data_IF_510469563946
#
_entry.id   IF_510469563946
#
_cell.length_a   1.000
_cell.length_b   1.000
_cell.length_c   1.000
_cell.angle_alpha   90.00
_cell.angle_beta   90.00
_cell.angle_gamma   90.00
#
_symmetry.space_group_name_H-M   'P 1'
#
loop_
_entity.id
_entity.type
_entity.pdbx_description
1 polymer ?
#
# COMPACT_ATOMS: atom_id res chain seq x y z
N UNK A 1 3.12 -15.89 -3.43
CA UNK A 1 2.97 -14.83 -5.00
C UNK A 1 3.87 -13.64 -3.90
N UNK A 2 2.60 -13.04 -3.29
CA UNK A 2 2.30 -11.71 -2.58
C UNK A 2 3.44 -11.59 -1.46
N UNK A 3 3.64 -12.66 -0.73
CA UNK A 3 4.96 -13.02 0.39
C UNK A 3 6.23 -12.42 -0.11
N UNK A 4 6.37 -13.37 -1.11
CA UNK A 4 7.51 -13.24 -2.17
C UNK A 4 7.94 -11.96 -2.54
N UNK A 5 7.30 -11.41 -2.89
CA UNK A 5 6.99 -9.72 -3.64
C UNK A 5 7.69 -8.98 -2.31
N UNK A 6 6.74 -8.85 -1.10
CA UNK A 6 7.05 -8.02 0.03
C UNK A 6 8.22 -8.19 0.49
N UNK A 7 8.73 -9.73 0.70
CA UNK A 7 10.50 -9.84 1.71
C UNK A 7 10.95 -8.94 0.27
N UNK A 8 10.86 -9.74 -0.63
CA UNK A 8 12.41 -9.17 -1.19
C UNK A 8 12.06 -7.26 -1.67
N UNK A 9 10.60 -7.34 -1.55
CA UNK A 9 10.53 -5.52 -2.05
C UNK A 9 11.76 -4.70 -0.61
N UNK A 10 11.34 -4.75 0.47
CA UNK A 10 11.76 -4.68 2.29
C UNK A 10 12.78 -5.23 2.28
N UNK A 11 13.94 -5.76 1.05
CA UNK A 11 15.18 -6.62 2.06
C UNK A 11 16.33 -6.01 1.10
N UNK A 12 15.98 -5.35 0.05
CA UNK A 12 17.17 -4.94 -0.48
C UNK A 12 17.90 -3.70 -0.77
N UNK A 13 17.30 -2.78 -0.07
CA UNK A 13 18.01 -1.43 -0.24
C UNK A 13 18.21 -1.37 1.53
N UNK A 14 19.44 -0.32 1.45
CA UNK A 14 20.12 -0.33 3.02
C UNK A 14 19.16 0.87 4.10
N UNK A 15 19.29 1.85 2.95
CA UNK A 15 18.16 2.92 3.86
C UNK A 15 16.81 2.88 4.22
N UNK A 16 16.04 2.55 5.00
CA UNK A 16 14.45 2.05 5.13
C UNK A 16 13.56 3.25 4.48
N UNK A 17 14.18 4.45 4.48
CA UNK A 17 13.53 5.68 3.45
C UNK A 17 12.97 5.43 1.97
N UNK A 18 14.67 4.85 1.30
CA UNK A 18 14.51 4.54 0.14
C UNK A 18 13.54 3.40 -0.32
N UNK A 19 13.69 2.28 0.76
CA UNK A 19 13.25 0.89 1.03
C UNK A 19 11.68 1.17 0.75
N UNK A 20 11.47 2.13 1.74
CA UNK A 20 9.40 2.35 1.88
C UNK A 20 9.18 2.90 0.46
N UNK A 21 9.99 4.23 -0.43
CA UNK A 21 9.52 4.80 -1.47
C UNK A 21 9.46 3.95 -2.63
N UNK A 22 10.59 3.04 -2.49
CA UNK A 22 10.49 1.28 -3.64
C UNK A 22 9.50 0.81 -2.98
N UNK A 23 8.63 0.37 -2.20
CA UNK A 23 7.68 0.02 -2.08
C UNK A 23 6.58 0.29 -2.50
N UNK A 24 6.51 1.87 -2.29
CA UNK A 24 5.25 2.59 -2.65
C UNK A 24 5.52 2.81 -4.41
N UNK A 25 6.27 2.87 -4.71
CA UNK A 25 6.45 2.77 -6.43
C UNK A 25 6.03 1.28 -6.68
N UNK A 26 6.62 0.23 -6.43
CA UNK A 26 6.26 -0.85 -6.91
C UNK A 26 4.60 -1.60 -6.80
N UNK A 27 4.23 -1.16 -5.99
CA UNK A 27 2.92 -1.35 -5.36
C UNK A 27 2.07 -0.78 -6.09
N UNK A 28 1.99 0.56 -6.40
CA UNK A 28 1.40 1.24 -7.36
C UNK A 28 1.60 0.86 -9.04
N UNK A 29 2.30 -0.26 -9.41
CA UNK A 29 2.73 -0.69 -11.03
C UNK A 29 2.31 -2.10 -10.94
N UNK A 30 1.91 -2.51 -9.48
CA UNK A 30 1.19 -4.48 -10.10
C UNK A 30 -0.27 -3.99 -10.71
N UNK A 31 -0.21 -4.04 -11.63
CA UNK A 31 -1.71 -3.98 -12.13
C UNK A 31 -2.94 -5.13 -11.92
N UNK A 32 -2.38 -6.28 -12.08
CA UNK A 32 -2.83 -7.32 -11.97
C UNK A 32 -2.81 -8.04 -10.43
N UNK A 33 -2.06 -7.28 -9.57
CA UNK A 33 -2.49 -8.18 -7.74
C UNK A 33 -3.85 -7.30 -7.55
N UNK A 34 -3.83 -5.77 -8.04
CA UNK A 34 -4.88 -4.98 -8.05
C UNK A 34 -6.51 -5.52 -8.11
N UNK A 35 -6.59 -6.15 -9.39
CA UNK A 35 -7.86 -6.37 -9.89
C UNK A 35 -8.50 -7.67 -8.86
N UNK A 36 -7.62 -8.63 -8.79
CA UNK A 36 -7.75 -9.38 -7.83
C UNK A 36 -8.09 -9.00 -6.78
N UNK A 37 -7.21 -7.85 -6.06
CA UNK A 37 -7.62 -7.69 -4.76
C UNK A 37 -8.62 -6.66 -4.92
N UNK A 38 -9.01 -5.84 -5.37
CA UNK A 38 -10.02 -5.35 -5.88
C UNK A 38 -12.06 -6.35 -5.86
N UNK A 39 -11.22 -7.52 -6.46
CA UNK A 39 -12.30 -8.04 -6.50
C UNK A 39 -12.73 -9.04 -5.68
N UNK A 40 -11.71 -9.04 -4.64
CA UNK A 40 -12.52 -9.60 -2.72
C UNK A 40 -12.57 -8.51 -2.61
N UNK A 41 -12.25 -7.34 -2.35
CA UNK A 41 -12.70 -6.25 -1.57
C UNK A 41 -14.44 -6.13 -2.52
N UNK A 42 -14.82 -6.13 -3.35
CA UNK A 42 -16.46 -6.00 -3.58
C UNK A 42 -17.18 -6.71 -3.52
N UNK A 43 -16.20 -8.67 -2.86
CA UNK A 43 -17.18 -9.36 -1.92
C UNK A 43 -16.92 -9.42 -0.77
N UNK A 44 -16.67 -8.15 -0.02
CA UNK A 44 -16.35 -8.19 1.43
C UNK A 44 -16.93 -8.64 2.40
N UNK A 45 -18.68 -8.50 1.80
CA UNK A 45 -19.87 -9.24 2.63
C UNK A 45 -19.76 -10.82 2.70
N UNK A 46 -18.93 -11.42 1.80
CA UNK A 46 -19.21 -13.00 1.72
C UNK A 46 -18.25 -13.88 3.42
N UNK A 47 -19.09 -14.60 3.98
CA UNK A 47 -18.11 -15.41 4.54
C UNK A 47 -16.91 -15.99 5.00
N UNK A 48 -17.17 -16.51 4.09
CA UNK A 48 -15.81 -16.78 3.33
C UNK A 48 -14.28 -16.01 2.46
N UNK A 49 -14.38 -14.58 2.70
CA UNK A 49 -13.82 -13.61 1.79
C UNK A 49 -13.15 -13.12 3.07
N UNK A 50 -14.45 -12.11 4.31
CA UNK A 50 -14.71 -11.27 4.70
C UNK A 50 -12.88 -11.78 5.97
N UNK A 51 -12.60 -13.36 6.64
CA UNK A 51 -11.34 -13.13 6.85
C UNK A 51 -10.64 -13.25 6.29
N UNK A 52 -10.41 -13.79 5.56
CA UNK A 52 -9.16 -13.67 4.37
C UNK A 52 -8.74 -12.22 4.32
N UNK A 53 -9.26 -10.89 3.84
CA UNK A 53 -9.55 -9.73 4.14
C UNK A 53 -8.97 -9.34 5.45
N UNK A 54 -9.93 -9.86 5.58
CA UNK A 54 -9.09 -8.58 7.44
C UNK A 54 -8.04 -9.31 7.45
N UNK A 55 -7.05 -10.49 7.42
CA UNK A 55 -6.19 -11.39 7.72
C UNK A 55 -4.75 -10.50 6.66
N UNK A 56 -5.16 -10.54 5.66
CA UNK A 56 -4.36 -9.58 4.39
C UNK A 56 -3.75 -8.32 4.60
N UNK A 57 -5.25 -7.72 5.21
CA UNK A 57 -5.07 -6.24 5.64
C UNK A 57 -3.91 -5.82 7.07
N UNK A 58 -4.46 -6.33 8.28
CA UNK A 58 -3.47 -6.44 9.45
C UNK A 58 -2.28 -7.06 9.40
N UNK A 59 -1.70 -7.59 7.62
CA UNK A 59 -0.18 -8.16 7.38
C UNK A 59 0.08 -7.39 6.75
N UNK A 60 -0.63 -6.54 5.69
CA UNK A 60 -0.05 -5.42 5.07
C UNK A 60 -0.20 -4.35 5.99
N UNK A 61 -0.97 -3.92 6.92
CA UNK A 61 -0.33 -2.91 7.66
C UNK A 61 0.73 -3.20 8.87
N UNK A 62 1.05 -4.30 9.20
CA UNK A 62 1.74 -4.23 9.81
C UNK A 62 3.22 -4.61 9.28
N UNK A 63 3.59 -4.69 8.25
CA UNK A 63 4.83 -4.41 7.45
C UNK A 63 5.12 -3.17 7.17
N UNK A 64 3.91 -2.28 7.10
CA UNK A 64 4.11 -1.12 6.54
C UNK A 64 4.46 -0.41 8.36
N UNK A 65 3.67 -0.54 9.25
CA UNK A 65 4.16 -0.46 10.29
C UNK A 65 5.64 -0.39 10.69
N UNK A 66 6.13 -1.57 10.71
CA UNK A 66 7.79 -1.92 10.84
C UNK A 66 8.36 -1.26 9.65
N UNK A 67 7.93 -0.52 8.80
CA UNK A 67 9.06 0.14 7.63
C UNK A 67 8.81 1.66 8.38
N UNK A 68 7.77 2.37 8.92
CA UNK A 68 8.20 3.45 9.82
C UNK A 68 8.43 3.15 11.29
N UNK A 69 8.48 2.52 11.78
CA UNK A 69 9.26 2.29 12.90
C UNK A 69 10.68 2.20 12.46
N UNK A 70 11.35 1.29 11.88
CA UNK A 70 12.46 1.72 10.95
C UNK A 70 12.68 3.09 10.89
N UNK A 71 12.03 3.94 10.60
CA UNK A 71 12.21 5.60 10.07
C UNK A 71 12.43 5.97 11.62
N UNK A 72 12.54 5.54 12.60
CA UNK A 72 11.84 6.30 14.43
C UNK A 72 11.38 6.67 14.76
N UNK A 73 9.91 6.16 13.90
CA UNK A 73 8.62 6.58 14.48
C UNK A 73 8.16 5.55 15.83
N UNK A 74 7.52 5.70 16.35
CA UNK A 74 6.91 5.50 17.60
C UNK A 74 6.06 4.55 17.23
N UNK A 75 5.21 3.21 18.27
CA UNK A 75 4.44 2.18 17.40
C UNK A 75 3.27 2.49 17.39
N UNK A 76 3.18 3.60 18.25
CA UNK A 76 1.25 4.08 18.27
C UNK A 76 1.44 5.46 16.87
N UNK A 77 2.74 6.04 16.39
CA UNK A 77 2.54 6.79 15.03
C UNK A 77 2.69 6.07 13.66
N UNK A 78 3.77 4.76 13.47
CA UNK A 78 3.90 4.00 12.87
C UNK A 78 2.61 3.20 12.45
N UNK A 79 2.13 3.29 13.55
CA UNK A 79 0.40 2.08 13.44
C UNK A 79 -0.14 3.02 12.40
N UNK A 80 -0.58 4.26 13.03
CA UNK A 80 -1.47 5.31 12.67
C UNK A 80 -1.33 5.71 10.86
N UNK A 81 0.43 6.29 10.79
CA UNK A 81 0.98 5.84 9.02
C UNK A 81 0.20 5.31 8.44
N UNK A 82 0.71 3.42 8.90
CA UNK A 82 0.13 2.51 8.09
C UNK A 82 -0.89 2.49 8.11
N UNK A 83 -2.18 2.74 8.95
CA UNK A 83 -3.33 2.76 8.56
C UNK A 83 -3.95 4.06 7.78
N UNK A 84 -2.99 5.32 7.44
CA UNK A 84 -3.42 6.07 6.74
C UNK A 84 -3.13 5.58 5.55
N UNK A 85 -1.66 5.40 4.93
CA UNK A 85 -1.19 4.88 3.44
C UNK A 85 -2.39 3.49 3.08
N UNK A 86 -2.39 2.26 4.05
CA UNK A 86 -3.31 1.38 3.31
C UNK A 86 -4.83 2.19 3.03
N UNK A 87 -5.40 3.20 3.71
CA UNK A 87 -6.70 3.67 3.54
C UNK A 87 -6.60 4.44 2.56
N UNK A 88 -5.33 5.16 1.89
CA UNK A 88 -5.20 6.11 0.35
C UNK A 88 -5.17 4.69 -0.60
N UNK A 89 -4.29 3.79 -0.69
CA UNK A 89 -4.10 2.65 -0.95
C UNK A 89 -5.54 1.98 -1.73
N UNK A 90 -6.34 1.64 -0.56
CA UNK A 90 -7.57 1.26 -0.60
C UNK A 90 -8.73 2.35 -1.48
N UNK A 91 -8.74 2.94 -1.25
CA UNK A 91 -9.12 4.75 -1.88
C UNK A 91 -9.10 4.36 -3.78
N UNK A 92 -7.56 4.91 -3.44
CA UNK A 92 -7.10 4.50 -5.23
C UNK A 92 -7.42 3.46 -5.70
N UNK A 93 -7.89 2.31 -5.58
CA UNK A 93 -8.41 1.44 -6.25
C UNK A 93 -9.79 1.13 -6.16
N UNK A 94 -10.59 2.05 -5.09
CA UNK A 94 -12.30 2.02 -5.70
C UNK A 94 -12.51 3.14 -6.44
N UNK A 95 -12.23 3.96 -6.47
CA UNK A 95 -11.78 4.90 -7.29
C UNK A 95 -11.59 4.88 -8.85
N UNK A 96 -10.63 4.19 -9.38
CA UNK A 96 -10.38 3.45 -10.42
C UNK A 96 -11.01 2.85 -10.78
N UNK A 97 -11.48 1.60 -10.22
CA UNK A 97 -12.63 0.79 -10.14
C UNK A 97 -13.97 1.14 -10.72
N UNK A 98 -14.58 1.93 -9.85
CA UNK A 98 -15.53 2.96 -10.14
C UNK A 98 -15.59 4.06 -11.51
N UNK A 99 -14.36 3.88 -11.75
CA UNK A 99 -14.17 5.13 -12.94
C UNK A 99 -14.83 6.62 -12.35
N UNK A 100 -14.35 6.60 -11.61
CA UNK A 100 -14.90 7.83 -10.34
C UNK A 100 -13.14 8.97 -10.60
N UNK A 101 -12.47 8.42 -11.17
CA UNK A 101 -11.14 9.25 -11.86
C UNK A 101 -11.06 9.36 -12.85
N UNK A 102 -10.23 10.52 -13.45
CA UNK A 102 -9.58 10.66 -14.63
C UNK A 102 -8.34 9.06 -14.76
N UNK A 103 -8.20 8.78 -16.04
CA UNK A 103 -7.77 7.35 -16.00
C UNK A 103 -6.21 8.51 -15.96
N UNK A 104 -4.94 8.49 -15.31
CA UNK A 104 -4.10 8.80 -15.24
C UNK A 104 -3.16 8.52 -16.00
N UNK A 105 -2.09 9.29 -16.85
CA UNK A 105 -1.23 8.96 -17.64
C UNK A 105 -0.14 8.18 -16.73
N UNK A 106 1.32 7.33 -16.78
CA UNK A 106 1.99 7.13 -16.20
C UNK A 106 2.62 7.94 -15.45
N UNK A 107 2.67 9.15 -16.13
CA UNK A 107 3.02 10.46 -15.57
C UNK A 107 2.66 11.08 -14.20
N UNK A 108 1.81 11.24 -14.35
CA UNK A 108 0.54 12.00 -13.91
C UNK A 108 0.48 11.03 -12.54
N UNK A 109 0.40 9.58 -12.52
CA UNK A 109 0.43 8.87 -11.99
C UNK A 109 2.06 8.81 -10.68
N UNK A 110 2.93 8.81 -11.03
CA UNK A 110 4.42 8.69 -10.59
C UNK A 110 4.50 10.01 -9.77
N UNK A 111 3.87 11.10 -10.39
CA UNK A 111 3.79 12.56 -9.56
C UNK A 111 2.83 12.22 -8.24
N UNK A 112 1.54 11.93 -8.03
CA UNK A 112 1.17 11.52 -7.13
C UNK A 112 1.43 10.38 -6.39
N UNK A 113 2.55 9.84 -6.44
CA UNK A 113 3.23 8.55 -5.69
C UNK A 113 3.49 9.50 -4.75
N UNK A 114 4.97 10.11 -6.19
CA UNK A 114 5.69 10.85 -4.91
C UNK A 114 5.05 12.39 -4.16
N UNK A 115 3.81 12.76 -4.68
CA UNK A 115 3.30 13.15 -3.73
C UNK A 115 2.49 12.58 -2.01
N UNK A 116 2.36 11.37 -2.48
CA UNK A 116 1.98 10.80 -1.64
C UNK A 116 3.24 10.73 -0.51
N UNK A 117 4.25 10.03 -1.10
CA UNK A 117 5.49 9.71 -0.42
C UNK A 117 6.21 10.95 0.70
N UNK A 118 6.37 11.92 -0.11
CA UNK A 118 6.62 13.34 0.47
C UNK A 118 5.47 13.53 1.62
N UNK A 119 4.26 13.72 1.09
CA UNK A 119 3.28 13.63 3.15
C UNK A 119 3.16 12.74 3.88
N UNK A 120 3.38 11.40 3.24
CA UNK A 120 3.55 10.19 4.84
C UNK A 120 5.00 10.31 5.16
N UNK A 121 5.63 10.10 4.09
CA UNK A 121 7.40 10.19 4.65
C UNK A 121 7.94 11.27 4.91
N UNK A 122 8.44 12.14 6.55
CA UNK A 122 8.64 13.48 6.25
C UNK A 122 10.51 13.08 6.35
N UNK A 123 11.44 14.07 5.94
CA UNK A 123 12.77 14.34 6.23
C UNK A 123 13.29 13.68 7.27
#
# INVERSE_FOLDING_TARGET
HDNRNLNTALGAIAEPRDRLISFFRRVGQERLTHDVYSALCAAADHEQVEPVLERVANRRMKHIASAFEELGFDAGRAAHRARLVYSVYLGFLQLQRQHQTPSLTSQAFEAYVDHVIETLVPD
#
